data_IF_847871015712
#
_entry.id   IF_847871015712
#
_cell.length_a   1.000
_cell.length_b   1.000
_cell.length_c   1.000
_cell.angle_alpha   90.00
_cell.angle_beta   90.00
_cell.angle_gamma   90.00
#
_symmetry.space_group_name_H-M   'P 1'
#
loop_
_entity.id
_entity.type
_entity.pdbx_description
1 polymer ?
#
# COMPACT_ATOMS: atom_id res chain seq x y z
N UNK A 1 4.86 -0.52 3.03
CA UNK A 1 5.23 -1.02 2.06
C UNK A 1 4.02 -0.66 1.42
N UNK A 2 3.58 -0.33 0.18
CA UNK A 2 2.62 -0.06 -0.51
C UNK A 2 2.72 1.09 -1.38
N UNK A 3 1.73 1.64 -2.17
CA UNK A 3 1.74 2.93 -3.15
C UNK A 3 0.89 4.10 -1.93
N UNK A 4 1.52 5.37 -1.97
CA UNK A 4 0.85 6.49 -1.43
C UNK A 4 0.40 7.27 -1.96
N UNK A 5 -0.50 7.88 -1.35
CA UNK A 5 -1.56 8.43 -2.30
C UNK A 5 -1.47 9.38 -3.31
N UNK A 6 -0.22 10.18 -2.47
CA UNK A 6 0.52 11.61 -3.23
C UNK A 6 1.88 11.23 -2.65
N UNK A 7 2.38 12.26 -3.56
CA UNK A 7 3.84 13.10 -3.19
C UNK A 7 3.88 14.01 -1.96
N UNK A 8 3.01 14.71 -1.76
CA UNK A 8 2.37 15.92 -0.77
C UNK A 8 2.16 15.45 0.47
N UNK A 9 2.81 15.63 1.58
CA UNK A 9 3.22 15.67 3.01
C UNK A 9 2.38 16.92 3.27
N UNK A 10 0.81 16.78 3.79
CA UNK A 10 -0.46 18.22 4.20
C UNK A 10 -0.79 17.72 5.62
N UNK A 11 -0.54 16.80 6.27
CA UNK A 11 -1.42 16.01 7.25
C UNK A 11 -2.25 15.67 6.94
N UNK A 12 -3.33 15.29 5.86
CA UNK A 12 -4.62 14.97 5.54
C UNK A 12 -4.32 13.71 5.38
N UNK A 13 -5.20 13.21 5.58
CA UNK A 13 -5.50 11.53 5.57
C UNK A 13 -5.39 10.68 4.03
N UNK A 14 -5.51 11.51 2.92
CA UNK A 14 -5.27 10.95 1.71
C UNK A 14 -4.62 11.68 0.82
N UNK A 15 -3.28 11.69 1.79
CA UNK A 15 -1.75 12.72 1.31
C UNK A 15 -0.57 11.58 2.02
N UNK A 16 0.78 11.92 1.41
CA UNK A 16 1.82 11.59 2.40
C UNK A 16 1.74 11.04 3.40
N UNK A 17 2.20 10.28 4.25
CA UNK A 17 2.71 8.68 4.14
C UNK A 17 1.48 7.95 3.59
N UNK A 18 0.23 8.39 3.48
CA UNK A 18 -1.01 7.31 3.72
C UNK A 18 -0.47 6.48 2.47
N UNK A 19 -1.25 5.23 2.33
CA UNK A 19 -1.30 4.47 1.51
C UNK A 19 -3.18 3.61 1.54
N UNK A 20 -4.01 3.16 1.10
CA UNK A 20 -5.37 2.59 0.86
C UNK A 20 -5.12 1.32 0.02
N UNK A 21 -6.43 0.61 0.68
CA UNK A 21 -5.96 -0.67 0.17
C UNK A 21 -6.67 -0.55 -1.10
N UNK A 22 -8.17 0.31 -1.53
CA UNK A 22 -8.41 0.11 -2.70
C UNK A 22 -7.51 0.75 -3.51
N UNK A 23 -6.64 2.11 -3.40
CA UNK A 23 -5.75 2.25 -4.26
C UNK A 23 -4.59 1.54 -4.59
N UNK A 24 -4.47 0.48 -3.93
CA UNK A 24 -3.73 -0.73 -4.24
C UNK A 24 -4.25 -1.12 -5.18
N UNK A 25 -5.59 -1.65 -5.05
CA UNK A 25 -6.23 -2.59 -5.88
C UNK A 25 -6.12 -2.46 -7.05
N UNK A 26 -6.64 -1.03 -7.48
CA UNK A 26 -6.56 -0.51 -8.64
C UNK A 26 -5.51 0.19 -9.33
N UNK A 27 -4.33 -0.01 -8.46
CA UNK A 27 -2.84 0.15 -9.34
C UNK A 27 -2.48 -0.80 -9.84
N UNK A 28 -2.73 -2.29 -9.22
CA UNK A 28 -2.24 -3.39 -9.16
C UNK A 28 -3.15 -4.19 -10.47
N UNK A 29 -4.24 -4.05 -10.86
CA UNK A 29 -5.30 -4.65 -10.95
C UNK A 29 -5.01 -3.75 -12.88
N UNK A 30 -4.30 -2.26 -12.64
CA UNK A 30 -4.06 -1.49 -14.08
C UNK A 30 -2.98 -1.87 -14.66
N UNK A 31 -1.98 -2.33 -13.61
CA UNK A 31 -0.60 -2.37 -14.11
C UNK A 31 -0.57 -3.94 -15.02
N UNK A 32 -1.33 -4.86 -14.25
CA UNK A 32 -1.72 -6.41 -14.90
C UNK A 32 -2.19 -6.32 -16.37
N UNK A 33 -3.59 -5.54 -16.76
CA UNK A 33 -4.16 -4.78 -17.57
C UNK A 33 -3.22 -4.58 -18.52
N UNK A 34 -2.08 -3.74 -18.54
CA UNK A 34 -1.50 -3.21 -19.41
C UNK A 34 -0.14 -4.28 -19.37
N UNK A 35 -0.06 -5.35 -19.18
CA UNK A 35 1.28 -6.27 -19.55
C UNK A 35 2.37 -6.16 -18.47
N UNK A 36 2.20 -4.49 -17.35
CA UNK A 36 3.26 -4.64 -16.35
C UNK A 36 3.50 -5.72 -14.84
N UNK A 37 3.18 -6.47 -15.41
CA UNK A 37 2.68 -8.27 -14.15
C UNK A 37 3.90 -8.19 -13.34
N UNK A 38 4.99 -7.97 -13.39
CA UNK A 38 6.19 -8.12 -12.65
C UNK A 38 5.69 -6.72 -11.77
N UNK A 39 5.43 -5.57 -12.37
CA UNK A 39 5.57 -4.75 -11.44
C UNK A 39 4.30 -4.78 -10.49
N UNK A 40 2.99 -4.96 -10.95
CA UNK A 40 1.89 -5.47 -10.03
C UNK A 40 2.03 -6.71 -8.73
N UNK A 41 2.88 -7.61 -9.53
CA UNK A 41 3.72 -8.65 -8.04
C UNK A 41 4.23 -7.93 -7.12
N UNK A 42 4.93 -7.47 -7.74
CA UNK A 42 6.56 -6.47 -6.66
C UNK A 42 5.31 -5.84 -5.31
N UNK A 43 4.20 -4.34 -6.21
CA UNK A 43 3.35 -3.99 -5.62
C UNK A 43 2.43 -4.68 -4.57
N UNK A 44 2.25 -5.59 -5.10
CA UNK A 44 1.25 -6.36 -4.44
C UNK A 44 1.65 -7.08 -3.04
N UNK A 45 2.80 -7.85 -3.45
CA UNK A 45 3.99 -8.64 -2.08
C UNK A 45 4.12 -7.62 -1.17
N UNK A 46 4.38 -6.32 -1.96
CA UNK A 46 4.89 -5.16 -0.48
C UNK A 46 3.89 -4.55 0.05
N UNK A 47 2.83 -4.41 0.00
CA UNK A 47 1.51 -4.31 0.26
C UNK A 47 1.16 -5.27 1.35
N UNK A 48 0.73 -6.76 0.96
CA UNK A 48 0.34 -7.59 1.60
C UNK A 48 1.56 -8.18 2.71
N UNK A 49 2.84 -7.89 2.55
CA UNK A 49 3.53 -8.37 3.24
C UNK A 49 3.59 -7.52 4.78
N UNK A 50 3.68 -6.05 4.17
CA UNK A 50 2.96 -5.07 5.27
C UNK A 50 1.99 -4.68 6.24
N UNK A 51 0.76 -5.37 5.58
CA UNK A 51 -0.33 -5.83 6.45
C UNK A 51 -0.31 -7.21 7.08
N UNK A 52 0.43 -8.16 6.89
CA UNK A 52 0.51 -9.20 7.39
C UNK A 52 1.73 -8.63 8.49
N UNK A 53 2.37 -8.00 8.49
CA UNK A 53 3.77 -8.12 9.64
C UNK A 53 2.97 -7.07 10.43
N UNK A 54 2.23 -6.22 9.91
CA UNK A 54 1.26 -5.44 11.19
C UNK A 54 0.42 -5.88 12.02
N UNK A 55 -0.34 -7.33 11.45
CA UNK A 55 -2.02 -7.69 11.90
C UNK A 55 -0.82 -9.04 12.84
N UNK A 56 0.00 -9.45 12.77
CA UNK A 56 1.34 -10.09 13.58
C UNK A 56 1.28 -9.76 14.67
N UNK A 57 1.49 -8.30 14.79
CA UNK A 57 2.12 -7.29 16.10
C UNK A 57 0.66 -6.81 16.38
N UNK A 58 -0.22 -6.80 16.07
CA UNK A 58 -1.50 -5.70 16.66
C UNK A 58 -2.70 -6.66 16.53
N UNK A 59 -2.94 -7.51 15.76
CA UNK A 59 -4.23 -8.34 15.60
C UNK A 59 -5.06 -7.73 14.95
N UNK A 60 -5.25 -6.86 14.66
CA UNK A 60 -6.10 -5.80 13.95
C UNK A 60 -6.04 -5.46 12.02
N UNK A 61 -6.71 -5.35 11.58
CA UNK A 61 -6.48 -4.44 9.83
C UNK A 61 -6.98 -3.39 10.10
N UNK A 62 -6.06 -2.37 9.44
CA UNK A 62 -6.43 -1.15 9.47
C UNK A 62 -7.07 0.02 8.51
N UNK A 63 -7.75 0.59 8.83
CA UNK A 63 -8.51 1.53 7.53
C UNK A 63 -7.34 2.19 6.16
N UNK A 64 -5.87 2.10 6.79
CA UNK A 64 -4.70 2.91 6.16
C UNK A 64 -3.81 2.79 6.80
N UNK A 65 -2.66 2.68 5.94
CA UNK A 65 -1.13 2.28 6.50
C UNK A 65 -0.62 3.69 6.13
N UNK A 66 0.62 3.73 6.77
CA UNK A 66 1.92 4.47 6.61
C UNK A 66 3.03 3.41 5.91
N UNK A 67 2.43 4.06 4.46
CA UNK A 67 3.32 2.77 3.77
C UNK A 67 4.80 3.19 3.28
N UNK A 68 5.27 4.12 3.71
CA UNK A 68 6.42 4.67 3.77
C UNK A 68 7.78 4.27 4.87
N UNK A 69 7.33 4.34 6.04
CA UNK A 69 7.68 3.74 7.32
C UNK A 69 6.80 2.92 7.93
N UNK A 70 6.05 1.93 7.75
CA UNK A 70 5.97 0.70 8.42
C UNK A 70 7.18 0.01 8.00
N UNK A 71 7.75 -0.17 8.54
CA UNK A 71 9.24 -1.05 8.90
C UNK A 71 8.69 -2.22 9.36
N UNK A 72 9.06 -3.59 8.73
CA UNK A 72 8.93 -4.63 8.87
C UNK A 72 9.25 -4.77 10.28
#
# INVERSE_FOLDING_TARGET
>A
GGLQTSDNVSGNQWDAPYGWAPLQIIAIEGLRRYGFNEAAERLSLKFLRMITADFAKHLTIKEKYDVVQARS
#
